data_IF_964976272022
#
_entry.id   IF_964976272022
#
_cell.length_a   1.000
_cell.length_b   1.000
_cell.length_c   1.000
_cell.angle_alpha   90.00
_cell.angle_beta   90.00
_cell.angle_gamma   90.00
#
_symmetry.space_group_name_H-M   'P 1'
#
loop_
_entity.id
_entity.type
_entity.pdbx_description
1 polymer ?
#
# COMPACT_ATOMS: atom_id res chain seq x y z
N UNK A 1 -33.34 5.30 32.69
CA UNK A 1 -31.88 4.23 32.78
C UNK A 1 -31.42 3.70 31.67
N UNK A 2 -32.46 3.58 30.12
CA UNK A 2 -31.70 3.49 29.44
C UNK A 2 -30.60 3.40 28.82
N UNK A 3 -30.32 5.46 28.63
CA UNK A 3 -29.29 6.02 27.76
C UNK A 3 -27.83 5.42 28.32
N UNK A 4 -28.19 5.55 29.82
CA UNK A 4 -26.83 4.36 30.07
C UNK A 4 -25.82 3.16 30.15
N UNK A 5 -26.81 2.57 29.87
CA UNK A 5 -26.51 0.92 29.25
C UNK A 5 -26.06 1.49 27.53
N UNK A 6 -26.64 1.94 26.78
CA UNK A 6 -26.35 2.22 25.27
C UNK A 6 -24.65 3.52 25.66
N UNK A 7 -24.58 4.27 26.25
CA UNK A 7 -23.56 4.85 26.43
C UNK A 7 -21.98 3.84 27.01
N UNK A 8 -22.38 3.08 27.60
CA UNK A 8 -21.29 2.03 28.45
C UNK A 8 -21.22 0.92 27.18
N UNK A 9 -21.87 0.97 26.64
CA UNK A 9 -21.94 -0.16 24.97
C UNK A 9 -20.72 0.10 24.07
N UNK A 10 -21.46 1.76 23.78
CA UNK A 10 -20.64 2.80 23.05
C UNK A 10 -19.58 2.95 23.36
N UNK A 11 -18.80 3.02 24.63
CA UNK A 11 -17.54 3.35 25.29
C UNK A 11 -16.62 2.27 25.55
N UNK A 12 -17.26 0.67 25.21
CA UNK A 12 -16.65 -0.68 25.16
C UNK A 12 -16.07 -0.68 24.02
N UNK A 13 -17.18 -0.23 23.23
CA UNK A 13 -17.15 -0.11 21.10
C UNK A 13 -15.55 0.58 20.87
N UNK A 14 -15.44 1.31 21.14
CA UNK A 14 -14.41 2.15 20.99
C UNK A 14 -13.07 2.00 21.53
N UNK A 15 -12.99 1.26 22.56
CA UNK A 15 -12.35 1.12 23.29
C UNK A 15 -11.50 -0.22 22.75
N UNK A 16 -12.14 -0.86 22.10
CA UNK A 16 -11.68 -2.32 21.45
C UNK A 16 -11.40 -1.86 19.70
N UNK A 17 -11.96 -0.93 19.14
CA UNK A 17 -11.57 -0.13 18.10
C UNK A 17 -9.88 0.21 18.49
N UNK A 18 -10.00 1.01 19.37
CA UNK A 18 -8.49 2.04 19.54
C UNK A 18 -7.88 1.35 19.80
N UNK A 19 -8.12 0.13 20.31
CA UNK A 19 -7.01 -0.93 20.86
C UNK A 19 -6.39 -1.62 19.07
N UNK A 20 -7.12 -1.81 18.49
CA UNK A 20 -6.89 -2.53 17.64
C UNK A 20 -6.32 -1.83 16.05
N UNK A 21 -6.28 -0.29 16.36
CA UNK A 21 -5.65 0.79 15.33
C UNK A 21 -4.28 0.55 15.52
N UNK A 22 -3.30 0.76 16.11
CA UNK A 22 -1.61 0.56 16.26
C UNK A 22 -1.79 -0.77 15.65
N UNK A 23 -2.07 -2.13 15.74
CA UNK A 23 -1.88 -2.94 14.79
C UNK A 23 -1.76 -2.73 13.14
N UNK A 24 -3.55 -2.24 12.96
CA UNK A 24 -4.00 -1.83 11.88
C UNK A 24 -2.51 -1.39 10.96
N UNK A 25 -2.53 -0.16 11.36
CA UNK A 25 -1.49 1.16 11.36
C UNK A 25 -0.31 0.48 10.74
N UNK A 26 0.75 -0.73 11.86
CA UNK A 26 1.68 -1.26 11.85
C UNK A 26 1.53 -2.42 10.60
N UNK A 27 0.27 -2.85 10.41
CA UNK A 27 0.18 -4.19 8.83
C UNK A 27 0.28 -3.33 8.06
N UNK A 28 -0.21 -1.84 8.01
CA UNK A 28 -0.58 -1.03 6.54
C UNK A 28 1.00 -0.78 6.00
N UNK A 29 1.65 -0.52 7.25
CA UNK A 29 2.89 0.27 7.13
C UNK A 29 4.32 -0.78 6.29
N UNK A 30 4.05 -1.98 7.02
CA UNK A 30 4.84 -3.47 6.48
C UNK A 30 4.10 -3.52 5.02
N UNK A 31 2.75 -4.04 4.90
CA UNK A 31 2.28 -4.06 3.43
C UNK A 31 2.66 -3.06 2.34
N UNK A 32 2.72 -1.82 2.68
CA UNK A 32 3.61 -0.87 2.32
C UNK A 32 4.40 -0.53 1.58
N UNK A 33 5.42 -0.94 2.70
CA UNK A 33 6.69 -1.45 2.39
C UNK A 33 7.38 -2.65 1.63
N UNK A 34 6.68 -3.82 2.02
CA UNK A 34 6.54 -4.57 0.74
C UNK A 34 6.32 -4.37 -0.79
N UNK A 35 5.06 -3.92 -0.79
CA UNK A 35 4.77 -3.07 -2.25
C UNK A 35 5.38 -2.53 -2.75
N UNK A 36 6.14 -1.91 -2.54
CA UNK A 36 7.60 -0.83 -2.82
C UNK A 36 8.63 -1.74 -2.91
N UNK A 37 9.24 -2.35 -2.33
CA UNK A 37 10.04 -2.87 -2.46
C UNK A 37 10.07 -3.36 -3.57
N UNK A 38 8.58 -4.26 -3.77
CA UNK A 38 8.42 -5.29 -5.24
C UNK A 38 8.58 -4.60 -6.80
N UNK A 39 7.49 -3.23 -6.34
CA UNK A 39 7.93 -2.12 -7.27
C UNK A 39 9.00 -1.66 -8.17
N UNK A 40 9.98 -1.48 -6.96
CA UNK A 40 11.25 -1.05 -7.59
C UNK A 40 11.89 -2.42 -8.14
N UNK A 41 12.15 -3.25 -7.69
CA UNK A 41 12.67 -4.69 -8.32
C UNK A 41 12.25 -5.06 -9.80
N UNK A 42 10.84 -4.69 -9.71
CA UNK A 42 9.97 -4.60 -11.38
C UNK A 42 10.35 -3.40 -12.11
N UNK A 43 10.83 -2.00 -11.87
CA UNK A 43 11.10 -1.29 -12.23
C UNK A 43 12.61 -1.44 -13.13
N UNK A 44 13.11 -1.96 -11.48
CA UNK A 44 14.87 -2.56 -12.44
C UNK A 44 14.80 -3.30 -13.98
N UNK A 45 13.90 -4.51 -13.49
CA UNK A 45 13.58 -4.80 -14.71
C UNK A 45 13.53 -4.39 -16.46
N UNK A 46 12.72 -3.45 -16.30
CA UNK A 46 12.08 -2.88 -17.39
C UNK A 46 13.51 -1.77 -17.71
N UNK A 47 13.77 -1.16 -16.76
CA UNK A 47 14.79 -0.53 -16.90
C UNK A 47 15.82 -1.34 -17.36
N UNK A 48 16.38 -2.39 -17.01
CA UNK A 48 17.76 -2.94 -18.00
C UNK A 48 17.03 -3.59 -18.98
N UNK A 49 15.54 -4.46 -19.32
CA UNK A 49 15.34 -4.23 -20.55
C UNK A 49 15.58 -3.19 -21.55
N UNK A 50 14.84 -1.58 -21.36
CA UNK A 50 14.89 -0.88 -22.42
C UNK A 50 16.11 -0.42 -22.63
N UNK A 51 17.54 -0.41 -21.75
CA UNK A 51 18.45 -0.36 -21.79
C UNK A 51 19.33 -1.42 -23.02
N UNK A 52 18.56 -2.61 -22.52
CA UNK A 52 19.23 -3.69 -23.55
C UNK A 52 18.67 -3.61 -24.85
N UNK A 53 17.75 -2.97 -25.14
CA UNK A 53 16.67 -2.88 -25.71
C UNK A 53 17.54 -1.62 -26.75
N UNK A 54 18.11 -0.85 -26.20
CA UNK A 54 18.60 0.34 -26.99
C UNK A 54 18.51 1.61 -26.88
N UNK A 55 17.10 1.82 -25.56
CA UNK A 55 17.15 2.92 -25.08
C UNK A 55 18.22 3.94 -24.30
N UNK A 56 18.01 4.92 -24.53
CA UNK A 56 19.51 5.94 -24.09
C UNK A 56 19.10 6.03 -22.19
N UNK A 57 19.90 5.56 -21.47
CA UNK A 57 20.23 6.20 -19.90
C UNK A 57 19.08 6.40 -19.21
N UNK A 58 19.01 7.97 -20.37
CA UNK A 58 18.16 8.86 -19.32
C UNK A 58 17.03 8.35 -19.46
N UNK A 59 16.16 8.71 -21.08
CA UNK A 59 14.75 7.71 -21.35
C UNK A 59 14.70 6.63 -20.42
N UNK A 60 15.21 5.70 -20.84
CA UNK A 60 14.92 4.42 -20.15
C UNK A 60 15.13 4.47 -18.57
N UNK A 61 15.70 5.38 -17.93
CA UNK A 61 15.02 5.97 -16.47
C UNK A 61 13.92 6.71 -15.96
N UNK A 62 13.66 7.49 -16.80
CA UNK A 62 12.57 8.33 -16.77
C UNK A 62 11.23 7.64 -17.38
N UNK A 63 11.02 6.32 -18.44
CA UNK A 63 10.20 5.51 -18.22
C UNK A 63 10.16 4.60 -17.55
N UNK A 64 10.92 4.25 -16.50
CA UNK A 64 11.23 3.14 -15.66
C UNK A 64 10.54 4.10 -14.72
N UNK A 65 11.22 5.23 -14.32
CA UNK A 65 9.94 5.86 -12.84
C UNK A 65 8.98 5.63 -13.32
N UNK A 66 8.50 6.11 -14.45
CA UNK A 66 6.63 6.04 -14.26
C UNK A 66 6.26 4.75 -14.29
N UNK A 67 6.65 4.16 -14.51
CA UNK A 67 6.34 2.33 -14.70
C UNK A 67 6.45 2.57 -13.57
N UNK A 68 7.32 2.55 -12.68
CA UNK A 68 6.98 1.94 -11.05
C UNK A 68 6.06 2.67 -10.45
N UNK A 69 5.83 3.90 -10.38
CA UNK A 69 4.84 4.78 -9.88
C UNK A 69 3.35 4.34 -10.23
N UNK A 70 3.18 3.56 -11.46
CA UNK A 70 1.71 2.82 -11.90
C UNK A 70 1.78 2.17 -11.68
N UNK A 71 2.60 0.65 -11.28
CA UNK A 71 2.25 -0.36 -10.75
C UNK A 71 2.11 -0.46 -8.77
N UNK A 72 3.09 0.55 -8.49
CA UNK A 72 2.99 1.14 -7.03
C UNK A 72 1.15 1.15 -6.50
N UNK A 73 0.80 2.53 -7.96
CA UNK A 73 -0.79 2.36 -7.50
C UNK A 73 -1.63 1.16 -7.66
N UNK A 74 -1.03 0.00 -8.44
CA UNK A 74 -2.22 -0.89 -9.38
C UNK A 74 -2.32 -1.87 -8.24
N UNK A 75 -1.11 -2.15 -7.83
CA UNK A 75 -0.59 -2.74 -6.56
C UNK A 75 -1.43 -2.91 -5.21
N UNK A 76 -1.45 -1.17 -4.56
CA UNK A 76 -2.23 -1.20 -4.06
C UNK A 76 -3.25 -1.09 -3.91
N UNK A 77 -4.09 -0.73 -4.97
CA UNK A 77 -5.34 -0.79 -4.88
C UNK A 77 -5.84 -2.51 -4.84
N UNK A 78 -4.87 -3.40 -5.71
CA UNK A 78 -4.94 -4.45 -5.78
C UNK A 78 -5.08 -5.34 -4.16
N UNK A 79 -4.15 -4.81 -3.43
CA UNK A 79 -3.50 -5.28 -2.16
C UNK A 79 -4.79 -4.45 -1.09
N UNK A 80 -6.16 -3.53 -1.16
CA UNK A 80 -6.98 -2.93 -0.86
C UNK A 80 -8.10 -3.90 -1.13
N UNK A 81 -7.83 -5.00 -1.65
CA UNK A 81 -9.80 -5.92 -2.49
C UNK A 81 -10.17 -6.14 -1.03
N UNK A 82 -9.57 -6.58 0.00
CA UNK A 82 -10.12 -7.15 1.37
C UNK A 82 -10.69 -6.19 2.08
N UNK A 83 -10.67 -5.01 1.70
CA UNK A 83 -11.33 -3.71 2.59
C UNK A 83 -12.18 -3.36 1.90
N UNK A 84 -12.94 -3.53 0.77
CA UNK A 84 -13.40 -2.88 -0.36
C UNK A 84 -14.56 -3.63 -1.09
N UNK A 85 -14.70 -4.87 -0.15
CA UNK A 85 -16.15 -5.75 0.13
C UNK A 85 -16.83 -5.65 0.92
#
# INVERSE_FOLDING_TARGET
MVRTQKQKENGQAIIYIAAAVPGLLIGLGFAYLRMRKRARQEGRRFFQALVRDGVPVPEAKELADIYVSSISLTEMIRGMGPFTS
#
